data_IF_059242294858
#
_entry.id   IF_059242294858
#
_cell.length_a   1.000
_cell.length_b   1.000
_cell.length_c   1.000
_cell.angle_alpha   90.00
_cell.angle_beta   90.00
_cell.angle_gamma   90.00
#
_symmetry.space_group_name_H-M   'P 1'
#
loop_
_entity.id
_entity.type
_entity.pdbx_description
1 polymer ?
#
# COMPACT_ATOMS: atom_id res chain seq x y z
N UNK A 1 12.91 -2.69 7.33
CA UNK A 1 11.99 -2.35 7.70
C UNK A 1 11.10 -3.40 7.86
N UNK A 2 11.73 -4.81 7.32
CA UNK A 2 10.96 -5.91 7.20
C UNK A 2 11.57 -6.63 8.88
N UNK A 3 12.63 -6.09 9.19
CA UNK A 3 13.10 -6.43 10.76
C UNK A 3 11.94 -5.48 12.12
N UNK A 4 11.92 -4.58 11.27
CA UNK A 4 11.14 -3.51 12.16
C UNK A 4 9.16 -3.99 12.35
N UNK A 5 9.01 -5.32 11.51
CA UNK A 5 7.65 -5.98 11.82
C UNK A 5 6.83 -5.37 10.70
N UNK A 6 6.93 -4.80 9.61
CA UNK A 6 6.65 -4.63 8.50
C UNK A 6 6.75 -5.25 7.96
N UNK A 7 5.02 -6.08 7.36
CA UNK A 7 4.94 -6.82 6.47
C UNK A 7 3.47 -6.55 5.13
N UNK A 8 3.02 -5.21 4.68
CA UNK A 8 2.99 -5.01 3.62
C UNK A 8 3.66 -3.90 3.28
N UNK A 9 4.08 -3.90 1.67
CA UNK A 9 4.78 -2.75 1.00
C UNK A 9 3.85 -2.14 -0.17
N UNK A 10 3.62 -0.62 -0.02
CA UNK A 10 3.56 -0.51 -1.55
C UNK A 10 4.39 0.02 -2.50
N UNK A 11 4.59 -0.95 -3.70
CA UNK A 11 5.80 -1.31 -4.16
C UNK A 11 4.84 -0.40 -6.33
N UNK A 12 5.30 0.94 -6.02
CA UNK A 12 4.88 1.36 -7.34
C UNK A 12 5.97 1.22 -8.12
N UNK A 13 5.95 0.73 -9.48
CA UNK A 13 6.80 0.23 -10.66
C UNK A 13 6.26 1.33 -12.23
N UNK A 14 7.37 1.72 -12.78
CA UNK A 14 7.58 2.26 -14.22
C UNK A 14 8.76 1.65 -15.30
N UNK A 15 8.65 1.67 -15.96
CA UNK A 15 9.79 1.79 -17.19
C UNK A 15 10.76 2.11 -16.70
N UNK A 16 12.02 1.99 -16.43
CA UNK A 16 13.24 2.80 -16.58
C UNK A 16 13.52 4.28 -17.48
N UNK A 17 14.21 4.77 -17.44
CA UNK A 17 14.26 5.90 -18.66
C UNK A 17 14.93 5.60 -19.91
N UNK A 18 15.49 4.17 -19.55
CA UNK A 18 15.83 3.33 -21.63
C UNK A 18 14.81 2.40 -21.33
N UNK A 19 13.61 2.18 -21.25
CA UNK A 19 12.65 1.38 -20.86
C UNK A 19 13.22 0.10 -21.36
N UNK A 20 14.36 -0.64 -20.75
CA UNK A 20 14.82 -1.59 -20.42
C UNK A 20 14.30 -2.55 -19.31
N UNK A 21 14.06 -2.15 -17.89
CA UNK A 21 14.30 -2.84 -16.66
C UNK A 21 12.46 -2.26 -16.22
N UNK A 22 11.38 -2.70 -15.51
CA UNK A 22 11.01 -2.45 -14.49
C UNK A 22 11.76 -2.02 -13.53
N UNK A 23 11.47 -0.52 -12.70
CA UNK A 23 12.19 -0.02 -11.57
C UNK A 23 11.40 0.64 -10.52
N UNK A 24 11.46 1.39 -9.55
CA UNK A 24 10.16 2.10 -8.96
C UNK A 24 10.26 3.28 -8.70
N UNK A 25 9.43 4.08 -8.87
CA UNK A 25 9.07 5.85 -9.00
C UNK A 25 8.20 6.04 -7.73
N UNK A 26 7.83 7.28 -7.10
CA UNK A 26 7.40 8.12 -5.92
C UNK A 26 6.73 9.23 -7.47
N UNK A 27 5.58 9.33 -8.16
CA UNK A 27 5.18 9.95 -8.81
C UNK A 27 6.79 10.30 -9.95
N UNK A 28 7.02 11.65 -10.35
CA UNK A 28 8.03 11.97 -11.28
C UNK A 28 9.57 11.54 -10.32
N UNK A 29 9.49 11.28 -9.41
CA UNK A 29 10.60 10.86 -8.68
C UNK A 29 11.22 9.22 -8.71
N UNK A 30 12.60 9.41 -9.35
CA UNK A 30 12.74 7.74 -9.82
C UNK A 30 13.77 7.63 -7.98
N UNK A 31 13.56 6.71 -7.50
CA UNK A 31 13.91 5.59 -6.64
C UNK A 31 15.31 5.47 -6.66
N UNK A 32 15.31 4.87 -7.47
CA UNK A 32 16.59 3.66 -7.35
C UNK A 32 17.06 3.93 -9.42
N UNK A 33 18.18 4.20 -9.57
CA UNK A 33 19.02 4.29 -10.79
C UNK A 33 19.24 3.05 -11.16
N UNK A 34 19.56 1.86 -10.46
CA UNK A 34 20.00 0.50 -10.41
C UNK A 34 19.37 -0.62 -9.75
N UNK A 35 18.30 -0.40 -9.01
CA UNK A 35 17.84 -0.89 -8.39
C UNK A 35 16.58 -1.64 -9.06
N UNK A 36 16.53 -3.13 -9.89
CA UNK A 36 14.88 -3.21 -10.41
C UNK A 36 14.04 -4.23 -10.23
N UNK A 37 12.92 -4.74 -9.90
CA UNK A 37 11.76 -5.32 -9.38
C UNK A 37 12.70 -6.45 -9.48
N UNK A 38 13.38 -7.03 -10.23
CA UNK A 38 13.60 -8.38 -9.47
C UNK A 38 14.96 -7.91 -8.40
N UNK A 39 15.35 -7.35 -8.39
CA UNK A 39 16.36 -7.16 -7.36
C UNK A 39 15.99 -7.06 -5.57
N UNK A 40 14.50 -6.46 -6.23
CA UNK A 40 14.11 -5.91 -4.48
C UNK A 40 12.72 -7.46 -4.38
N UNK A 41 12.40 -8.04 -5.26
CA UNK A 41 12.24 -9.33 -5.05
C UNK A 41 12.88 -10.41 -4.07
N UNK A 42 13.87 -10.66 -4.94
CA UNK A 42 15.38 -11.27 -4.37
C UNK A 42 15.54 -11.11 -3.10
N UNK A 43 15.66 -9.48 -2.45
CA UNK A 43 15.81 -8.96 -1.28
C UNK A 43 14.50 -9.93 -0.45
N UNK A 44 13.09 -9.85 -0.90
CA UNK A 44 12.44 -10.68 -0.06
C UNK A 44 12.49 -12.05 -0.17
N UNK A 45 12.57 -12.74 -0.92
CA UNK A 45 12.97 -13.99 -0.78
C UNK A 45 13.80 -14.68 -0.07
N UNK A 46 15.24 -14.21 -0.17
CA UNK A 46 16.01 -14.03 1.23
C UNK A 46 15.72 -13.66 2.48
N UNK A 47 14.75 -13.14 2.73
CA UNK A 47 14.71 -12.43 4.02
C UNK A 47 13.32 -13.42 4.33
N UNK A 48 12.41 -14.15 3.70
CA UNK A 48 11.50 -15.20 3.55
C UNK A 48 12.51 -16.20 4.19
N UNK A 49 13.29 -16.97 3.14
CA UNK A 49 14.01 -17.93 3.70
C UNK A 49 14.49 -17.79 4.76
N UNK A 50 15.16 -16.86 5.49
CA UNK A 50 15.49 -16.63 7.23
C UNK A 50 14.69 -16.19 7.55
N UNK A 51 13.29 -16.14 7.47
CA UNK A 51 12.31 -16.26 8.23
C UNK A 51 10.79 -16.82 8.44
N UNK A 52 11.09 -18.00 8.11
CA UNK A 52 10.04 -19.05 6.72
C UNK A 52 8.76 -19.04 8.55
N UNK A 53 8.59 -18.30 8.83
CA UNK A 53 7.47 -18.47 10.22
C UNK A 53 6.48 -17.53 9.23
N UNK A 54 7.48 -16.18 8.53
CA UNK A 54 6.77 -14.87 8.44
C UNK A 54 6.00 -15.05 7.26
N UNK A 55 5.36 -13.55 6.47
CA UNK A 55 4.41 -14.02 5.25
C UNK A 55 4.36 -12.65 5.48
N UNK A 56 4.25 -12.19 3.57
CA UNK A 56 4.55 -10.87 2.97
C UNK A 56 2.83 -10.31 2.22
N UNK A 57 2.79 -9.19 2.17
CA UNK A 57 1.92 -8.78 1.38
C UNK A 57 2.73 -7.53 0.37
N UNK A 58 2.66 -8.08 -1.29
CA UNK A 58 3.16 -7.04 -2.06
C UNK A 58 2.79 -6.62 -2.90
N UNK A 59 2.12 -5.06 -2.77
CA UNK A 59 0.92 -4.45 -3.61
C UNK A 59 1.95 -3.94 -4.99
N UNK A 60 1.47 -3.91 -5.95
CA UNK A 60 2.05 -3.93 -7.01
C UNK A 60 1.01 -2.89 -7.83
N UNK A 61 1.49 -1.59 -7.91
CA UNK A 61 0.96 -0.74 -9.02
C UNK A 61 1.97 0.14 -9.83
N UNK A 62 0.98 0.37 -11.36
CA UNK A 62 2.24 0.99 -12.34
C UNK A 62 2.06 2.70 -11.61
N UNK A 63 3.21 3.31 -12.19
CA UNK A 63 3.27 4.66 -11.70
C UNK A 63 3.23 5.27 -12.96
N UNK A 64 2.13 6.16 -12.97
CA UNK A 64 2.42 7.01 -14.16
C UNK A 64 3.15 8.33 -14.18
N UNK A 65 3.42 9.07 -15.20
CA UNK A 65 3.84 10.60 -15.10
C UNK A 65 5.59 10.37 -14.91
N UNK A 66 5.82 9.28 -15.09
CA UNK A 66 7.10 9.15 -15.01
C UNK A 66 8.29 9.58 -16.22
N UNK A 67 7.38 9.81 -17.97
CA UNK A 67 7.78 10.96 -18.31
C UNK A 67 6.91 10.95 -19.19
N UNK A 68 7.13 11.55 -20.25
CA UNK A 68 6.14 12.18 -21.35
C UNK A 68 5.13 11.39 -22.23
N UNK A 69 5.51 9.83 -22.50
CA UNK A 69 5.39 9.12 -23.40
C UNK A 69 4.73 7.72 -22.24
N UNK A 70 5.31 7.64 -21.01
CA UNK A 70 5.21 6.66 -20.44
C UNK A 70 3.66 6.02 -19.89
N UNK A 71 3.67 4.83 -20.11
CA UNK A 71 2.20 4.23 -20.22
C UNK A 71 2.37 3.05 -19.57
N UNK A 72 1.16 2.61 -19.12
CA UNK A 72 1.62 1.06 -18.90
C UNK A 72 1.13 -0.25 -20.22
N UNK A 73 1.91 0.24 -21.13
CA UNK A 73 1.64 -0.69 -22.35
C UNK A 73 1.73 -2.01 -22.56
N UNK A 74 2.12 -3.01 -23.45
CA UNK A 74 2.43 -4.00 -23.71
C UNK A 74 3.45 -4.42 -23.29
N UNK A 75 4.68 -3.89 -23.79
CA UNK A 75 5.86 -4.18 -23.16
C UNK A 75 6.03 -4.07 -21.36
N UNK A 76 5.78 -2.76 -20.84
CA UNK A 76 5.51 -2.84 -19.66
C UNK A 76 4.60 -4.09 -18.34
N UNK A 77 3.36 -4.51 -18.99
CA UNK A 77 2.42 -5.44 -19.06
C UNK A 77 3.19 -7.27 -19.28
N UNK A 78 3.85 -6.91 -20.07
CA UNK A 78 4.79 -8.57 -20.37
C UNK A 78 5.61 -8.24 -19.32
N UNK A 79 6.30 -7.76 -19.20
CA UNK A 79 7.55 -7.31 -18.38
C UNK A 79 7.49 -7.86 -16.71
N UNK A 80 6.13 -7.40 -16.27
CA UNK A 80 5.82 -7.29 -15.10
C UNK A 80 4.97 -8.62 -15.10
N UNK A 81 4.46 -9.18 -16.11
CA UNK A 81 3.95 -10.39 -15.90
C UNK A 81 5.09 -11.85 -16.19
N UNK A 82 6.01 -11.54 -16.53
CA UNK A 82 7.15 -12.28 -16.98
C UNK A 82 8.30 -12.68 -15.42
N UNK A 83 8.30 -11.33 -14.76
CA UNK A 83 8.80 -11.30 -13.68
C UNK A 83 8.13 -11.78 -11.72
N UNK A 84 6.67 -12.15 -12.55
CA UNK A 84 5.93 -12.47 -11.08
C UNK A 84 5.59 -13.55 -11.78
N UNK A 85 6.32 -14.12 -13.50
CA UNK A 85 5.71 -16.01 -13.27
C UNK A 85 6.91 -16.57 -13.32
N UNK A 86 8.39 -15.82 -13.17
CA UNK A 86 9.71 -16.46 -13.65
C UNK A 86 9.29 -18.00 -12.37
N UNK A 87 10.05 -18.97 -12.96
CA UNK A 87 10.38 -20.06 -11.93
C UNK A 87 10.47 -19.52 -10.47
N UNK A 88 11.18 -18.67 -9.78
CA UNK A 88 11.33 -18.22 -8.62
C UNK A 88 10.18 -17.12 -7.76
N UNK A 89 9.41 -16.13 -8.68
CA UNK A 89 8.17 -16.00 -8.14
C UNK A 89 7.37 -17.41 -7.85
N UNK A 90 7.23 -18.19 -9.06
CA UNK A 90 6.16 -19.28 -8.82
C UNK A 90 6.73 -19.78 -7.23
N UNK A 91 7.77 -20.00 -6.73
CA UNK A 91 8.18 -20.30 -5.31
C UNK A 91 7.96 -19.50 -4.72
N UNK A 92 7.90 -18.22 -3.97
CA UNK A 92 7.77 -17.35 -3.47
C UNK A 92 6.15 -17.04 -3.44
N UNK A 93 5.67 -16.81 -4.52
CA UNK A 93 4.32 -15.83 -3.91
C UNK A 93 2.96 -17.31 -4.05
N UNK A 94 2.30 -17.14 -3.35
CA UNK A 94 0.94 -17.82 -3.32
C UNK A 94 0.36 -17.70 -4.43
N UNK A 95 -0.01 -19.02 -4.92
CA UNK A 95 -0.44 -19.55 -5.79
C UNK A 95 -1.85 -19.45 -6.21
N UNK A 96 -2.62 -19.42 -4.88
CA UNK A 96 -4.12 -18.99 -4.51
C UNK A 96 -4.42 -17.76 -5.45
N UNK A 97 -5.77 -17.62 -5.94
CA UNK A 97 -6.13 -16.59 -6.86
C UNK A 97 -7.53 -15.94 -6.30
N UNK A 98 -7.22 -14.78 -6.16
CA UNK A 98 -8.81 -14.13 -5.82
C UNK A 98 -9.26 -14.20 -4.35
N UNK A 99 -8.12 -14.75 -3.37
CA UNK A 99 -8.90 -15.44 -1.95
C UNK A 99 -7.66 -15.25 -1.12
N UNK A 100 -7.88 -15.00 -0.09
CA UNK A 100 -6.97 -14.84 0.75
C UNK A 100 -7.05 -16.66 1.49
N UNK A 101 -6.00 -17.26 1.74
CA UNK A 101 -5.54 -18.08 2.53
C UNK A 101 -5.57 -18.12 4.09
N UNK A 102 -5.38 -19.21 4.86
CA UNK A 102 -4.46 -19.31 6.57
C UNK A 102 -3.19 -18.16 6.60
N UNK A 103 -2.88 -17.64 7.66
CA UNK A 103 -0.95 -17.33 7.61
C UNK A 103 -0.76 -18.74 7.99
N UNK A 104 -1.24 -19.97 8.31
CA UNK A 104 -0.45 -21.32 7.93
C UNK A 104 -0.37 -21.58 6.40
N UNK A 105 -0.89 -21.42 5.57
CA UNK A 105 -1.04 -21.49 4.37
C UNK A 105 -0.25 -20.35 3.22
N UNK A 106 0.53 -19.48 4.18
CA UNK A 106 1.25 -17.86 3.66
C UNK A 106 2.68 -18.10 4.06
N UNK A 107 2.75 -19.20 5.11
CA UNK A 107 4.16 -18.92 5.76
C UNK A 107 5.30 -19.32 4.99
N UNK A 108 6.67 -18.15 4.62
CA UNK A 108 7.23 -17.94 3.83
C UNK A 108 7.45 -17.69 2.62
N UNK A 109 6.26 -17.34 1.98
CA UNK A 109 4.96 -16.70 0.84
C UNK A 109 4.84 -15.16 0.93
N UNK A 110 4.56 -14.97 0.00
CA UNK A 110 4.23 -13.94 -0.43
C UNK A 110 2.66 -13.52 -1.31
N UNK A 111 1.74 -12.69 -0.92
CA UNK A 111 0.75 -12.67 -1.40
C UNK A 111 0.55 -11.42 -2.22
N UNK A 112 0.33 -11.66 -3.49
CA UNK A 112 0.31 -11.05 -4.54
C UNK A 112 -0.98 -9.53 -3.95
N UNK A 113 -0.97 -8.26 -3.95
CA UNK A 113 -2.29 -7.61 -4.33
C UNK A 113 -1.85 -6.51 -5.52
N UNK A 114 -2.57 -6.87 -6.67
CA UNK A 114 -2.54 -6.38 -7.94
C UNK A 114 -3.38 -4.68 -8.36
N UNK A 115 -2.94 -4.19 -8.24
CA UNK A 115 -3.10 -2.34 -8.23
C UNK A 115 -2.57 -2.15 -9.98
N UNK A 116 -2.91 -3.09 -10.76
CA UNK A 116 -2.70 -3.05 -12.11
C UNK A 116 -3.55 -3.79 -12.86
N UNK A 117 -3.80 -4.12 -14.31
CA UNK A 117 -4.38 -5.10 -14.88
C UNK A 117 -3.42 -5.36 -16.46
N UNK A 118 -3.57 -5.97 -16.62
CA UNK A 118 -2.98 -6.67 -17.82
C UNK A 118 -3.79 -6.75 -19.31
N UNK A 119 -4.64 -5.13 -19.30
CA UNK A 119 -5.24 -5.13 -20.09
C UNK A 119 -5.14 -4.72 -21.92
N UNK A 120 -3.67 -4.56 -22.02
CA UNK A 120 -2.84 -4.83 -23.34
C UNK A 120 -2.55 -5.88 -23.68
N UNK A 121 -2.79 -7.31 -22.90
CA UNK A 121 -1.93 -8.50 -23.07
C UNK A 121 -3.45 -9.44 -23.39
N UNK A 122 -3.51 -10.64 -24.27
CA UNK A 122 -4.68 -11.38 -24.06
C UNK A 122 -4.83 -11.99 -22.41
N UNK A 123 -6.18 -12.50 -22.24
CA UNK A 123 -7.08 -12.33 -21.44
C UNK A 123 -6.10 -13.63 -20.85
N UNK A 124 -5.51 -14.50 -20.80
CA UNK A 124 -4.51 -15.41 -20.49
C UNK A 124 -3.89 -15.09 -19.28
N UNK A 125 -3.27 -13.82 -19.60
CA UNK A 125 -1.75 -13.65 -18.53
C UNK A 125 -2.72 -12.96 -17.77
N UNK A 126 -3.60 -12.59 -17.58
CA UNK A 126 -4.44 -12.37 -16.46
C UNK A 126 -5.05 -13.01 -15.40
N UNK A 127 -5.51 -14.35 -16.41
CA UNK A 127 -5.66 -15.89 -15.87
C UNK A 127 -5.31 -16.31 -15.20
N UNK A 128 -3.42 -16.12 -15.55
CA UNK A 128 -2.34 -16.48 -14.99
C UNK A 128 -2.13 -16.43 -13.61
N UNK A 129 -2.12 -15.17 -13.38
CA UNK A 129 -2.05 -14.29 -12.52
C UNK A 129 -2.41 -14.47 -10.99
N UNK A 130 -1.31 -14.90 -9.88
CA UNK A 130 -2.29 -14.97 -8.22
C UNK A 130 -2.69 -14.21 -7.73
N UNK A 131 -2.83 -14.30 -6.64
CA UNK A 131 -3.30 -13.03 -5.37
C UNK A 131 -4.58 -12.16 -5.65
N UNK A 132 -4.34 -11.21 -4.95
CA UNK A 132 -6.19 -10.29 -4.96
C UNK A 132 -5.71 -9.09 -6.37
N UNK A 133 -7.42 -9.40 -7.04
CA UNK A 133 -7.10 -8.09 -8.33
C UNK A 133 -7.69 -6.73 -7.43
N UNK A 134 -7.24 -6.23 -7.53
CA UNK A 134 -7.54 -4.25 -6.92
C UNK A 134 -7.49 -3.76 -8.05
N UNK A 135 -8.22 -3.82 -9.62
CA UNK A 135 -8.10 -3.38 -10.89
C UNK A 135 -7.72 -1.79 -10.23
N UNK A 136 -7.04 -0.57 -11.07
CA UNK A 136 -7.35 0.70 -10.80
C UNK A 136 -8.59 1.13 -11.18
N UNK A 137 -9.04 0.86 -12.51
CA UNK A 137 -10.65 1.25 -12.85
C UNK A 137 -11.57 1.35 -11.70
N UNK A 138 -11.35 0.30 -10.32
CA UNK A 138 -12.56 0.45 -9.55
C UNK A 138 -11.86 1.13 -8.11
N UNK A 139 -10.43 1.55 -8.47
CA UNK A 139 -10.06 2.08 -6.90
C UNK A 139 -10.25 3.92 -7.45
N UNK A 140 -11.27 4.25 -6.42
CA UNK A 140 -11.54 5.82 -6.40
C UNK A 140 -10.35 6.69 -6.50
N UNK A 141 -10.29 7.56 -7.16
CA UNK A 141 -9.09 8.62 -6.97
C UNK A 141 -9.36 9.19 -5.70
N UNK A 142 -8.38 9.43 -4.49
CA UNK A 142 -8.38 10.00 -3.26
C UNK A 142 -9.99 9.54 -2.79
N UNK A 143 -9.98 8.39 -2.38
CA UNK A 143 -11.30 8.00 -1.67
C UNK A 143 -11.27 7.51 -0.32
N UNK A 144 -12.26 7.85 1.10
CA UNK A 144 -12.18 7.47 2.37
C UNK A 144 -12.92 6.62 2.99
N UNK A 145 -14.05 5.91 2.05
CA UNK A 145 -14.42 4.57 1.92
C UNK A 145 -14.44 4.28 0.59
N UNK A 146 -13.68 2.92 0.33
CA UNK A 146 -14.07 2.64 -1.10
C UNK A 146 -14.22 1.23 -0.88
N UNK A 147 -15.35 0.36 -1.42
CA UNK A 147 -15.75 -0.89 -1.38
C UNK A 147 -15.70 -1.68 -2.63
N UNK A 148 -14.10 -2.80 -2.68
CA UNK A 148 -13.77 -3.18 -3.76
C UNK A 148 -13.96 -4.84 -3.87
N UNK A 149 -15.11 -5.64 -4.85
CA UNK A 149 -15.18 -6.57 -4.70
C UNK A 149 -13.70 -7.47 -5.71
N UNK A 150 -12.82 -8.06 -4.87
CA UNK A 150 -11.89 -8.80 -5.22
C UNK A 150 -12.46 -10.62 -6.10
N UNK A 151 -13.77 -10.71 -5.05
CA UNK A 151 -14.08 -11.98 -5.75
C UNK A 151 -15.67 -11.91 -5.73
N UNK A 152 -16.63 -12.07 -6.80
CA UNK A 152 -17.47 -11.87 -6.69
C UNK A 152 -17.92 -12.92 -6.26
N UNK A 153 -17.77 -14.18 -7.07
CA UNK A 153 -18.11 -15.78 -6.98
C UNK A 153 -18.55 -15.84 -5.47
N UNK A 154 -17.41 -15.57 -4.38
CA UNK A 154 -17.41 -16.01 -2.88
C UNK A 154 -18.12 -14.79 -2.12
N UNK A 155 -18.80 -13.42 -2.83
CA UNK A 155 -18.62 -12.24 -2.15
C UNK A 155 -18.09 -11.62 -1.11
N UNK A 156 -16.52 -12.19 -1.45
CA UNK A 156 -15.73 -11.00 -0.98
C UNK A 156 -15.15 -9.78 -1.59
N UNK A 157 -14.99 -8.92 -0.32
CA UNK A 157 -14.78 -7.42 -0.65
C UNK A 157 -13.91 -6.72 0.08
N UNK A 158 -12.82 -6.07 -0.01
CA UNK A 158 -11.97 -5.16 0.65
C UNK A 158 -12.64 -3.93 0.60
N UNK A 159 -12.63 -3.15 2.57
CA UNK A 159 -12.58 -1.94 2.77
C UNK A 159 -11.48 -1.64 2.97
N UNK A 160 -11.32 -0.05 1.65
CA UNK A 160 -9.83 0.54 1.69
C UNK A 160 -10.51 2.25 1.84
N UNK A 161 -9.38 2.70 2.89
CA UNK A 161 -9.49 4.31 2.12
C UNK A 161 -8.09 5.00 2.32
N UNK A 162 -8.29 5.45 1.02
CA UNK A 162 -6.86 5.76 0.56
C UNK A 162 -7.01 7.54 0.56
N UNK A 163 -7.74 8.17 1.26
CA UNK A 163 -7.43 9.76 1.09
C UNK A 163 -6.24 10.43 1.49
N UNK A 164 -5.57 10.05 0.20
CA UNK A 164 -3.97 10.72 0.42
C UNK A 164 -3.82 12.15 0.38
N UNK A 165 -4.99 12.97 -0.43
CA UNK A 165 -4.95 14.14 -0.24
C UNK A 165 -6.30 15.07 0.49
N UNK A 166 -6.20 15.81 0.86
CA UNK A 166 -7.35 16.11 1.90
C UNK A 166 -7.82 17.49 0.99
N UNK A 167 -9.32 17.85 0.95
CA UNK A 167 -10.11 18.45 0.33
C UNK A 167 -10.29 19.88 0.30
N UNK A 168 -9.55 20.03 2.16
CA UNK A 168 -9.52 21.21 2.84
C UNK A 168 -9.62 22.34 1.93
N UNK A 169 -10.20 23.38 2.18
CA UNK A 169 -9.89 25.07 1.83
C UNK A 169 -8.48 25.24 1.22
N UNK A 170 -8.11 25.78 0.07
CA UNK A 170 -6.81 26.10 -0.31
C UNK A 170 -6.57 27.65 0.99
N UNK A 171 -5.36 27.33 1.77
CA UNK A 171 -4.84 28.62 2.96
C UNK A 171 -5.54 27.30 4.13
N UNK A 172 -6.07 26.60 4.22
CA UNK A 172 -6.07 25.64 5.58
C UNK A 172 -4.91 25.66 6.11
N UNK A 173 -5.12 25.56 7.87
CA UNK A 173 -4.07 25.07 8.14
C UNK A 173 -3.40 23.55 8.28
N UNK A 174 -1.93 23.37 8.25
CA UNK A 174 -1.94 21.61 8.70
C UNK A 174 -2.71 21.09 9.24
N UNK A 175 -2.85 21.94 11.03
CA UNK A 175 -4.25 21.16 11.84
C UNK A 175 -4.91 20.52 10.91
N UNK A 176 -5.93 21.62 10.38
CA UNK A 176 -6.91 21.23 9.75
C UNK A 176 -7.01 20.19 8.29
N UNK A 177 -5.59 19.90 7.77
CA UNK A 177 -5.84 18.74 6.60
C UNK A 177 -4.99 17.14 7.66
N UNK A 178 -4.36 17.99 8.51
CA UNK A 178 -4.19 16.73 9.55
C UNK A 178 -5.22 16.32 10.32
N UNK A 179 -6.57 16.68 10.59
CA UNK A 179 -7.93 16.47 11.25
C UNK A 179 -8.73 15.58 10.10
N UNK A 180 -8.57 16.26 9.07
CA UNK A 180 -9.32 15.51 8.34
C UNK A 180 -8.97 14.37 7.60
N UNK A 181 -7.62 13.83 7.26
CA UNK A 181 -6.43 12.97 6.98
C UNK A 181 -7.13 12.05 7.92
N UNK A 182 -6.75 12.37 9.67
CA UNK A 182 -6.59 11.16 10.67
C UNK A 182 -8.34 10.85 10.71
N UNK A 183 -9.43 11.79 10.96
CA UNK A 183 -10.83 11.63 10.81
C UNK A 183 -10.96 10.40 9.78
N UNK A 184 -10.87 10.41 8.30
CA UNK A 184 -10.74 9.40 7.47
C UNK A 184 -10.28 8.30 7.87
N UNK A 185 -9.14 8.32 8.03
CA UNK A 185 -7.80 6.79 8.58
C UNK A 185 -8.94 6.18 9.82
N UNK A 186 -9.18 6.82 10.81
CA UNK A 186 -10.12 6.12 11.97
C UNK A 186 -10.98 5.90 11.61
N UNK A 187 -11.95 6.23 10.82
CA UNK A 187 -13.17 5.75 10.40
C UNK A 187 -13.28 4.07 9.84
N UNK A 188 -12.19 4.83 8.73
CA UNK A 188 -12.02 3.26 8.09
C UNK A 188 -11.32 2.22 9.54
N UNK A 189 -10.58 2.10 10.36
CA UNK A 189 -10.14 1.46 10.95
C UNK A 189 -11.43 0.80 12.37
N UNK A 190 -11.93 2.02 12.60
CA UNK A 190 -13.06 1.46 13.65
C UNK A 190 -14.31 0.56 12.59
N UNK A 191 -14.52 1.12 10.81
CA UNK A 191 -15.06 -0.23 10.51
C UNK A 191 -14.31 -1.43 10.53
N UNK A 192 -13.04 -1.15 10.31
CA UNK A 192 -12.22 -2.40 10.78
C UNK A 192 -12.84 -3.60 12.08
N UNK A 193 -12.89 -2.79 13.06
CA UNK A 193 -13.04 -3.50 14.68
C UNK A 193 -14.55 -3.96 14.87
N UNK A 194 -15.47 -3.16 13.84
CA UNK A 194 -16.90 -3.56 14.34
C UNK A 194 -18.18 -3.89 13.07
N UNK A 195 -17.33 -4.12 12.35
CA UNK A 195 -18.32 -4.52 10.44
C UNK A 195 -17.13 -5.28 9.94
N UNK A 196 -17.98 -6.11 9.24
CA UNK A 196 -16.88 -7.40 8.10
C UNK A 196 -16.17 -7.72 8.71
N UNK A 197 -16.10 -8.67 9.58
CA UNK A 197 -15.31 -9.09 10.28
C UNK A 197 -14.37 -10.33 9.84
N UNK A 198 -14.69 -10.75 8.59
CA UNK A 198 -13.83 -11.02 7.51
C UNK A 198 -13.38 -10.84 6.62
N UNK A 199 -13.66 -9.60 6.26
CA UNK A 199 -13.39 -9.32 4.81
C UNK A 199 -11.75 -8.45 4.98
N UNK A 200 -10.70 -8.26 3.95
CA UNK A 200 -9.74 -7.32 4.03
C UNK A 200 -10.20 -5.71 4.42
N UNK A 201 -9.46 -5.02 5.58
CA UNK A 201 -9.28 -3.51 5.25
C UNK A 201 -7.94 -2.91 4.97
N UNK A 202 -8.04 -1.97 4.62
CA UNK A 202 -6.49 -1.44 4.26
C UNK A 202 -6.85 -0.07 4.13
N UNK A 203 -6.01 0.31 5.40
CA UNK A 203 -5.94 1.80 5.60
C UNK A 203 -4.89 2.69 5.55
N UNK A 204 -4.95 3.80 4.53
CA UNK A 204 -3.77 4.51 4.44
C UNK A 204 -3.84 5.94 5.34
N UNK A 205 -2.61 5.68 6.41
CA UNK A 205 -2.63 6.90 7.25
C UNK A 205 -1.46 7.83 6.61
N UNK A 206 -0.92 7.68 5.25
CA UNK A 206 -0.11 8.18 4.86
C UNK A 206 -0.71 9.42 3.94
N UNK A 207 -0.57 10.31 3.47
CA UNK A 207 -1.46 11.84 2.96
C UNK A 207 0.06 12.89 2.34
N UNK A 208 -0.71 13.83 1.71
CA UNK A 208 -0.17 15.22 1.73
C UNK A 208 -0.98 15.83 1.25
N UNK A 209 -1.14 17.55 1.14
CA UNK A 209 -1.58 18.57 0.37
C UNK A 209 -1.13 19.17 -0.09
N UNK A 210 -0.42 18.94 -1.25
CA UNK A 210 0.76 19.98 -2.06
C UNK A 210 0.39 20.73 -2.94
N UNK A 211 -0.94 20.82 -3.10
CA UNK A 211 -1.96 21.89 -3.47
C UNK A 211 -2.27 23.12 -2.82
N UNK A 212 -2.29 22.88 -1.53
CA UNK A 212 -2.34 24.10 -1.04
C UNK A 212 -1.68 24.95 -0.59
N UNK A 213 -1.63 26.14 -0.06
CA UNK A 213 -0.81 27.25 0.38
C UNK A 213 -0.63 27.64 1.22
N UNK A 214 0.19 27.67 2.22
CA UNK A 214 1.64 26.70 2.19
C UNK A 214 1.36 25.02 1.81
N UNK A 215 1.87 24.45 0.98
CA UNK A 215 1.81 23.26 1.06
C UNK A 215 2.04 22.25 1.91
N UNK A 216 1.41 21.51 2.31
CA UNK A 216 1.41 20.13 3.60
C UNK A 216 2.03 19.00 2.27
N UNK A 217 3.09 19.05 3.00
CA UNK A 217 4.22 17.84 2.22
C UNK A 217 3.92 16.23 3.11
N UNK A 218 4.12 15.27 2.36
CA UNK A 218 4.18 13.30 3.71
C UNK A 218 4.80 14.25 4.63
N UNK A 219 5.54 14.90 4.95
CA UNK A 219 6.55 14.82 6.45
C UNK A 219 5.36 15.60 7.16
N UNK A 220 4.89 16.47 6.94
CA UNK A 220 4.07 17.46 7.73
C UNK A 220 2.93 16.75 8.07
N UNK A 221 2.14 15.88 7.61
CA UNK A 221 0.83 15.20 7.16
C UNK A 221 1.03 13.73 8.34
N UNK A 222 2.38 13.26 8.59
CA UNK A 222 2.70 11.76 9.31
C UNK A 222 2.98 12.75 10.27
N UNK A 223 4.02 13.61 10.84
CA UNK A 223 4.58 13.68 11.40
C UNK A 223 3.97 15.59 12.40
N UNK A 224 3.27 16.06 11.38
CA UNK A 224 3.40 17.32 12.18
C UNK A 224 4.70 18.20 11.70
N UNK A 225 4.31 19.63 12.15
CA UNK A 225 5.25 20.68 11.68
C UNK A 225 6.68 20.77 12.83
N UNK A 226 6.46 20.17 14.06
CA UNK A 226 7.67 20.43 15.47
C UNK A 226 7.25 21.40 15.43
N UNK A 227 6.13 22.81 15.22
CA UNK A 227 5.55 23.79 16.11
C UNK A 227 5.04 23.66 16.88
N UNK A 228 4.74 25.04 17.61
CA UNK A 228 3.39 25.35 18.43
C UNK A 228 2.10 25.73 17.19
N UNK A 229 1.98 25.12 15.92
CA UNK A 229 1.05 25.08 14.76
C UNK A 229 0.40 23.70 14.84
N UNK A 230 1.18 22.29 15.14
CA UNK A 230 0.64 21.47 15.30
C UNK A 230 0.82 20.82 16.66
N UNK A 231 0.16 20.68 17.70
CA UNK A 231 0.38 20.69 18.95
C UNK A 231 0.10 18.94 19.27
N UNK A 232 -0.36 18.72 18.48
CA UNK A 232 -1.12 17.03 18.71
C UNK A 232 0.05 16.33 17.79
N UNK A 233 0.71 16.99 17.16
CA UNK A 233 1.34 16.53 15.44
C UNK A 233 0.60 15.91 14.74
N UNK A 234 0.96 14.95 13.96
CA UNK A 234 0.74 14.47 12.64
C UNK A 234 -0.43 13.66 12.87
N UNK A 235 -0.78 12.97 11.74
CA UNK A 235 -1.69 11.34 11.63
C UNK A 235 -0.64 10.63 12.57
N UNK A 236 0.43 10.34 12.70
CA UNK A 236 1.20 9.19 12.98
C UNK A 236 1.11 9.45 14.85
N UNK A 237 1.46 10.60 15.47
CA UNK A 237 1.36 10.52 16.61
C UNK A 237 -0.19 10.82 16.99
N UNK A 238 -1.07 11.05 16.56
CA UNK A 238 -2.57 11.21 16.41
C UNK A 238 -3.33 9.42 16.51
N UNK A 239 -2.26 8.61 15.93
CA UNK A 239 -2.55 7.23 15.79
C UNK A 239 -2.22 6.68 16.96
N UNK A 240 -1.29 6.67 17.17
CA UNK A 240 -0.35 5.77 18.50
C UNK A 240 -1.24 5.91 19.84
N UNK A 241 -2.24 6.91 20.15
CA UNK A 241 -3.54 7.27 21.23
C UNK A 241 -4.10 6.05 21.16
N UNK A 242 -4.67 6.45 19.50
CA UNK A 242 -6.11 5.71 19.03
C UNK A 242 -5.62 4.64 19.14
N UNK A 243 -4.64 4.13 18.51
CA UNK A 243 -4.25 2.62 18.36
C UNK A 243 -4.32 1.96 20.00
N UNK A 244 -3.59 2.22 20.88
CA UNK A 244 -3.29 2.11 22.49
C UNK A 244 -5.13 1.81 23.03
N UNK A 245 -6.10 2.40 22.03
CA UNK A 245 -7.62 1.93 22.78
C UNK A 245 -8.20 1.02 21.78
N UNK A 246 -7.73 0.59 20.83
CA UNK A 246 -7.83 -0.77 19.73
C UNK A 246 -7.32 -1.71 20.25
N UNK A 247 -6.56 -1.99 21.41
CA UNK A 247 -5.89 -3.50 21.99
C UNK A 247 -7.10 -4.47 21.88
N UNK A 248 -7.13 -5.76 21.85
CA UNK A 248 -8.01 -6.86 21.48
C UNK A 248 -8.73 -6.86 20.11
N UNK A 249 -8.37 -5.92 19.52
CA UNK A 249 -9.34 -5.76 18.12
C UNK A 249 -9.11 -5.84 17.24
N UNK A 250 -9.36 -6.00 16.24
CA UNK A 250 -8.82 -6.33 14.83
C UNK A 250 -8.77 -5.29 13.80
N UNK A 251 -7.64 -4.43 13.71
CA UNK A 251 -7.81 -3.26 12.43
C UNK A 251 -7.09 -2.72 11.05
N UNK A 252 -7.18 -4.03 10.79
CA UNK A 252 -7.13 -4.29 9.13
C UNK A 252 -5.58 -3.95 9.25
N UNK A 253 -4.78 -4.04 7.81
CA UNK A 253 -3.84 -3.55 7.38
C UNK A 253 -3.51 -1.85 7.21
N UNK A 254 -2.89 -1.32 7.86
CA UNK A 254 -2.54 0.15 7.83
C UNK A 254 -1.12 0.59 7.65
N UNK A 255 -0.82 1.12 6.51
CA UNK A 255 0.02 1.78 5.84
C UNK A 255 0.89 3.46 6.37
N UNK A 256 1.67 3.31 6.47
CA UNK A 256 2.17 4.71 7.68
C UNK A 256 3.24 5.42 6.39
N UNK A 257 3.55 6.61 6.37
CA UNK A 257 4.30 7.02 5.67
C UNK A 257 5.29 7.25 7.07
N UNK A 258 6.57 7.45 6.80
CA UNK A 258 7.65 7.31 8.17
C UNK A 258 7.30 7.20 9.54
N UNK A 259 7.19 5.25 8.80
CA UNK A 259 6.93 4.80 10.23
C UNK A 259 7.58 4.40 11.50
N UNK A 260 8.81 5.11 11.20
CA UNK A 260 9.74 4.68 12.63
C UNK A 260 9.79 5.80 13.66
N UNK A 261 8.31 7.04 13.32
CA UNK A 261 8.31 8.47 14.22
C UNK A 261 6.60 8.43 14.29
N UNK A 262 6.43 8.69 15.82
CA UNK A 262 6.97 8.65 16.58
C UNK A 262 7.21 6.94 16.79
N UNK A 263 8.53 6.81 17.70
CA UNK A 263 9.28 5.62 17.57
C UNK A 263 8.38 4.21 18.21
N UNK A 264 7.23 4.40 18.86
CA UNK A 264 6.60 3.45 19.32
C UNK A 264 5.33 3.30 18.57
N UNK A 265 5.13 4.16 17.17
CA UNK A 265 4.25 3.75 16.38
C UNK A 265 4.11 2.17 16.34
N UNK A 266 4.97 1.68 15.76
CA UNK A 266 5.12 0.34 15.33
C UNK A 266 4.46 -1.04 16.65
N UNK A 267 5.37 -0.36 17.34
CA UNK A 267 5.35 -1.46 18.48
C UNK A 267 3.61 -1.16 18.92
N UNK A 268 3.39 -0.41 19.06
CA UNK A 268 2.23 -0.46 19.60
C UNK A 268 0.87 -0.82 18.47
N UNK A 269 1.17 -0.87 17.36
CA UNK A 269 0.02 -1.30 16.15
C UNK A 269 0.40 -3.04 16.62
N UNK A 270 1.80 -3.46 16.49
CA UNK A 270 2.21 -5.06 16.63
C UNK A 270 1.53 -5.36 17.80
N UNK A 271 1.42 -4.58 19.48
CA UNK A 271 0.62 -5.19 20.50
C UNK A 271 -0.44 -5.27 20.72
N UNK A 272 -1.32 -4.79 19.52
CA UNK A 272 -2.91 -4.93 19.04
C UNK A 272 -3.31 -6.04 19.70
#
# INVERSE_FOLDING_TARGET
MLDMGIRVFDLRYAFDPTNSSLIFYHAQALLSQTTTVNDVLFGFYQWLDDHPSETIFLSFQYQGSTGLYASSNAAVQLQLYNILTSPAARHYFMQTKDELGTLGDSRGKITLMRRFDLDKLPDSYTAALPGLHFSPSLWTGNGADITLVYNKAKSLSAYIEDYYQPLTPTGSSAIENIRWKYNATVKNIRKATSQHPDSLFWTWASSNNIANDPPDWPQIMALGNETGYTPAGGVNQQLVLFLKRQRGKRVGIVMFDFFGQPSDLIDTFLEL
#
